data_IF_973876121607
#
_entry.id   IF_973876121607
#
_cell.length_a   1.000
_cell.length_b   1.000
_cell.length_c   1.000
_cell.angle_alpha   90.00
_cell.angle_beta   90.00
_cell.angle_gamma   90.00
#
_symmetry.space_group_name_H-M   'P 1'
#
loop_
_entity.id
_entity.type
_entity.pdbx_description
1 polymer ?
#
# COMPACT_ATOMS: atom_id res chain seq x y z
N UNK A 1 -13.20 12.33 28.40
CA UNK A 1 -12.65 11.92 29.31
C UNK A 1 -11.14 11.48 28.72
N UNK A 2 -10.09 11.98 30.42
CA UNK A 2 -8.80 11.69 29.89
C UNK A 2 -8.64 10.14 29.91
N UNK A 3 -7.28 9.98 28.47
CA UNK A 3 -6.99 8.52 28.85
C UNK A 3 -5.83 7.99 29.37
N UNK A 4 -6.23 6.89 29.84
CA UNK A 4 -5.30 6.34 30.97
C UNK A 4 -4.10 5.06 30.44
N UNK A 5 -3.52 4.86 30.81
CA UNK A 5 -2.43 3.36 30.70
C UNK A 5 -1.62 3.04 31.82
N UNK A 6 -2.25 2.05 32.09
CA UNK A 6 -1.99 1.00 33.77
C UNK A 6 -2.20 2.20 34.68
N UNK A 7 -2.85 3.39 35.16
CA UNK A 7 -3.53 4.02 35.55
C UNK A 7 -2.62 5.61 35.65
N UNK A 8 -1.96 5.77 34.63
CA UNK A 8 -1.05 6.38 34.41
C UNK A 8 -2.01 7.73 32.92
N UNK A 9 -2.09 8.92 33.43
CA UNK A 9 -3.00 9.46 32.87
C UNK A 9 -2.09 10.61 31.49
N UNK A 10 -2.50 9.98 30.17
CA UNK A 10 -1.90 11.15 29.11
C UNK A 10 -2.15 12.86 29.37
N UNK A 11 -1.08 13.72 29.60
CA UNK A 11 -1.45 14.52 29.90
C UNK A 11 -1.58 15.75 28.44
N UNK A 12 -2.07 17.28 28.58
CA UNK A 12 -2.56 17.77 27.50
C UNK A 12 -0.93 18.26 27.05
N UNK A 13 -0.30 18.28 27.77
CA UNK A 13 1.27 18.34 27.04
C UNK A 13 1.72 17.88 26.50
N UNK A 14 1.58 16.49 26.76
CA UNK A 14 2.05 15.27 25.58
C UNK A 14 0.96 15.46 23.94
N UNK A 15 -0.08 15.62 24.30
CA UNK A 15 -1.00 15.52 23.45
C UNK A 15 -0.39 16.91 22.24
N UNK A 16 -0.26 18.21 22.94
CA UNK A 16 0.45 19.17 22.43
C UNK A 16 1.92 18.92 22.05
N UNK A 17 3.09 18.22 22.36
CA UNK A 17 3.98 17.81 21.45
C UNK A 17 4.33 17.00 20.63
N UNK A 18 2.81 16.09 20.78
CA UNK A 18 3.29 14.76 19.66
C UNK A 18 2.27 15.24 18.71
N UNK A 19 0.81 16.59 18.57
CA UNK A 19 0.07 16.45 17.31
C UNK A 19 0.33 17.17 16.28
N UNK A 20 1.77 17.90 16.68
CA UNK A 20 1.78 18.31 15.45
C UNK A 20 2.88 17.55 14.49
N UNK A 21 3.70 16.53 15.33
CA UNK A 21 3.97 15.83 14.13
C UNK A 21 3.00 14.70 13.42
N UNK A 22 1.78 14.95 13.15
CA UNK A 22 0.89 13.81 12.78
C UNK A 22 -0.16 14.67 12.02
N UNK A 23 0.30 16.14 11.28
CA UNK A 23 -0.67 17.56 10.96
C UNK A 23 -0.74 16.72 8.99
N UNK A 24 0.04 15.61 8.45
CA UNK A 24 0.03 15.28 7.57
C UNK A 24 -0.87 14.00 7.11
N UNK A 25 -1.28 13.79 8.71
CA UNK A 25 -2.11 12.47 8.56
C UNK A 25 -4.00 12.39 8.26
N UNK A 26 -4.35 11.40 7.89
CA UNK A 26 -6.12 11.62 7.62
C UNK A 26 -6.65 11.91 8.66
N UNK A 27 -6.12 11.36 10.16
CA UNK A 27 -6.74 12.03 10.85
C UNK A 27 -5.40 12.26 11.90
N UNK A 28 -4.49 13.18 12.25
CA UNK A 28 -3.72 13.89 13.14
C UNK A 28 -3.92 13.70 14.55
N UNK A 29 -5.06 13.69 15.20
CA UNK A 29 -5.42 13.77 16.26
C UNK A 29 -5.14 11.90 17.26
N UNK A 30 -6.41 11.31 16.31
CA UNK A 30 -6.10 9.68 16.11
C UNK A 30 -4.95 9.34 16.63
N UNK A 31 -4.01 9.49 15.01
CA UNK A 31 -2.88 9.09 14.93
C UNK A 31 -1.59 9.96 16.36
N UNK A 32 -1.79 10.96 16.86
CA UNK A 32 -1.28 11.41 17.66
C UNK A 32 -1.42 10.65 19.08
N UNK A 33 -2.53 10.41 19.30
CA UNK A 33 -2.91 9.58 20.70
C UNK A 33 -2.32 8.00 20.64
N UNK A 34 -2.58 7.60 19.00
CA UNK A 34 -2.34 6.62 19.46
C UNK A 34 -0.90 6.36 19.17
N UNK A 35 -0.08 7.29 18.67
CA UNK A 35 1.54 7.09 18.62
C UNK A 35 1.94 7.29 20.62
N UNK A 36 1.20 8.04 21.07
CA UNK A 36 1.55 8.20 22.91
C UNK A 36 0.89 7.06 23.76
N UNK A 37 -0.21 6.51 23.38
CA UNK A 37 -0.43 5.35 24.22
C UNK A 37 0.51 3.91 23.84
N UNK A 38 0.68 3.99 22.46
CA UNK A 38 1.90 2.44 22.29
C UNK A 38 3.36 3.75 22.98
N UNK A 39 3.59 4.23 22.95
CA UNK A 39 5.10 4.82 23.40
C UNK A 39 5.09 4.91 25.20
N UNK A 40 3.68 5.30 25.75
CA UNK A 40 3.75 4.90 27.05
C UNK A 40 3.90 3.38 27.08
N UNK A 41 2.73 2.58 26.72
CA UNK A 41 3.34 1.22 26.43
C UNK A 41 4.66 0.36 26.69
N UNK A 42 5.19 0.71 25.83
CA UNK A 42 6.32 0.16 25.40
C UNK A 42 7.51 0.72 26.81
N UNK A 43 7.18 2.14 27.14
CA UNK A 43 7.68 2.92 28.33
C UNK A 43 7.87 2.29 29.67
N UNK A 44 6.47 1.85 30.06
CA UNK A 44 6.58 0.95 30.91
C UNK A 44 6.93 -0.45 30.93
N UNK A 45 6.84 -1.18 29.87
CA UNK A 45 7.41 -2.59 29.65
C UNK A 45 8.58 -2.56 29.74
N UNK A 46 9.99 -1.57 29.19
CA UNK A 46 10.99 -1.39 29.37
C UNK A 46 11.82 -1.39 30.91
N UNK A 47 10.40 -0.43 31.55
CA UNK A 47 10.71 0.24 32.89
C UNK A 47 10.80 -1.62 33.88
N UNK A 48 9.46 -2.58 34.00
CA UNK A 48 9.21 -3.56 34.00
C UNK A 48 10.47 -4.29 34.02
N UNK A 49 11.27 -4.58 32.95
CA UNK A 49 12.25 -4.83 32.25
C UNK A 49 13.74 -4.11 33.24
N UNK A 50 14.05 -2.79 33.28
CA UNK A 50 14.93 -2.60 34.06
C UNK A 50 15.73 -2.02 32.96
N UNK A 51 15.58 -1.47 31.93
CA UNK A 51 16.35 -1.37 31.07
C UNK A 51 16.76 0.62 31.49
N UNK A 52 17.93 0.54 31.07
CA UNK A 52 18.63 2.05 31.36
C UNK A 52 18.21 2.56 30.06
N UNK A 53 18.75 4.16 29.90
CA UNK A 53 18.80 5.36 29.14
C UNK A 53 17.60 6.47 28.81
N UNK A 54 18.18 6.62 27.71
CA UNK A 54 16.93 7.79 27.64
C UNK A 54 15.69 6.91 27.43
N UNK A 55 14.58 7.56 26.50
CA UNK A 55 13.25 6.86 26.01
C UNK A 55 13.77 6.02 24.60
N UNK A 56 14.38 6.52 23.92
CA UNK A 56 14.70 5.96 22.64
C UNK A 56 15.60 4.82 22.71
N UNK A 57 16.72 4.98 23.42
CA UNK A 57 17.63 3.60 24.05
C UNK A 57 16.73 2.79 24.67
N UNK A 58 15.98 2.77 25.78
CA UNK A 58 15.11 1.86 26.37
C UNK A 58 14.06 1.45 25.36
N UNK A 59 13.78 1.87 24.63
CA UNK A 59 12.33 1.49 22.99
C UNK A 59 13.37 0.35 22.41
N UNK A 60 14.45 1.00 21.83
CA UNK A 60 15.15 0.43 20.97
C UNK A 60 15.65 -1.28 21.61
N UNK A 61 16.17 -0.90 22.76
CA UNK A 61 16.81 -2.10 23.89
C UNK A 61 15.46 -3.06 24.19
N UNK A 62 14.78 -2.72 24.31
CA UNK A 62 13.27 -3.63 24.34
C UNK A 62 12.91 -4.62 23.21
N UNK A 63 12.68 -3.46 21.88
CA UNK A 63 12.44 -4.16 21.13
C UNK A 63 13.30 -5.08 20.22
N UNK A 64 14.62 -4.84 20.67
CA UNK A 64 16.17 -6.08 20.56
C UNK A 64 15.83 -7.29 21.15
N UNK A 65 15.41 -7.05 22.37
CA UNK A 65 15.32 -8.35 23.26
C UNK A 65 14.32 -9.13 23.12
N UNK A 66 12.76 -8.15 23.24
CA UNK A 66 11.43 -8.67 22.80
C UNK A 66 11.10 -9.63 21.41
N UNK A 67 12.04 -8.82 20.10
CA UNK A 67 11.43 -9.46 18.97
C UNK A 67 12.83 -10.04 18.31
N UNK A 68 13.00 -11.21 17.67
CA UNK A 68 13.94 -11.85 17.52
C UNK A 68 13.52 -12.39 16.16
N UNK A 69 14.08 -12.18 14.94
CA UNK A 69 13.38 -12.62 14.01
C UNK A 69 14.13 -13.98 13.28
N UNK A 70 14.07 -15.06 13.12
CA UNK A 70 15.29 -15.36 12.58
C UNK A 70 15.51 -15.56 10.98
N UNK A 71 17.26 -14.91 10.34
CA UNK A 71 17.56 -14.43 9.18
C UNK A 71 16.60 -15.87 7.99
N UNK A 72 16.51 -14.87 7.32
CA UNK A 72 15.81 -15.89 6.19
C UNK A 72 16.75 -17.08 5.62
N UNK A 73 16.27 -18.13 5.73
CA UNK A 73 17.04 -19.42 4.23
C UNK A 73 17.19 -18.83 3.29
N UNK A 74 18.11 -19.82 2.58
CA UNK A 74 18.18 -19.72 1.35
C UNK A 74 17.13 -20.29 0.93
N UNK A 75 16.37 -21.00 1.10
CA UNK A 75 15.32 -22.36 0.45
C UNK A 75 13.68 -20.84 0.48
N UNK A 76 14.00 -20.27 1.28
CA UNK A 76 12.71 -18.72 1.84
C UNK A 76 12.83 -18.29 1.03
N UNK A 77 13.79 -17.47 0.50
CA UNK A 77 14.67 -16.65 -0.76
C UNK A 77 14.43 -17.15 -1.96
N UNK A 78 14.81 -18.55 -2.60
CA UNK A 78 14.57 -19.05 -3.30
C UNK A 78 13.22 -19.25 -3.95
N UNK A 79 12.47 -19.57 -2.71
CA UNK A 79 10.98 -20.02 -2.90
C UNK A 79 10.26 -18.49 -3.33
N UNK A 80 10.38 -17.24 -2.61
CA UNK A 80 10.17 -16.07 -2.53
C UNK A 80 10.68 -15.52 -4.15
N UNK A 81 11.60 -16.08 -5.14
CA UNK A 81 12.23 -15.54 -5.92
C UNK A 81 11.65 -16.08 -7.47
N UNK A 82 11.21 -17.55 -7.24
CA UNK A 82 10.35 -18.27 -7.68
C UNK A 82 8.43 -18.06 -8.01
N UNK A 83 8.44 -17.48 -7.19
CA UNK A 83 7.10 -16.88 -6.92
C UNK A 83 6.82 -15.65 -7.35
N UNK A 84 7.63 -14.67 -7.43
CA UNK A 84 7.41 -13.41 -8.10
C UNK A 84 8.55 -12.86 -8.61
N UNK A 85 9.01 -13.51 -9.50
CA UNK A 85 10.05 -13.41 -10.93
C UNK A 85 9.56 -11.85 -11.96
N UNK A 86 8.48 -11.68 -11.35
CA UNK A 86 8.21 -9.96 -11.87
C UNK A 86 8.80 -8.73 -11.55
N UNK A 87 9.00 -9.00 -9.97
CA UNK A 87 10.24 -8.32 -9.30
C UNK A 87 11.37 -8.10 -9.30
N UNK A 88 11.75 -9.35 -9.99
CA UNK A 88 13.20 -9.28 -10.08
C UNK A 88 13.85 -8.98 -11.72
N UNK A 89 12.77 -8.27 -12.15
CA UNK A 89 13.17 -8.15 -13.93
C UNK A 89 13.62 -6.22 -13.89
N UNK A 90 14.67 -6.44 -14.52
CA UNK A 90 15.33 -4.97 -14.73
C UNK A 90 15.18 -4.68 -16.40
N UNK A 91 14.89 -3.48 -16.32
CA UNK A 91 15.10 -2.82 -17.36
C UNK A 91 13.67 -3.07 -18.28
N UNK A 92 12.08 -3.59 -18.02
CA UNK A 92 10.87 -3.34 -18.10
C UNK A 92 10.84 -2.37 -18.75
N UNK A 93 10.31 -2.19 -19.89
CA UNK A 93 9.73 -1.10 -20.82
C UNK A 93 8.10 -1.21 -21.49
N UNK A 94 7.42 -0.97 -21.95
CA UNK A 94 6.05 -0.83 -22.56
C UNK A 94 5.63 0.63 -22.90
N UNK A 95 5.64 0.79 -24.40
CA UNK A 95 5.19 1.87 -25.30
C UNK A 95 3.46 1.68 -24.97
N UNK A 96 2.66 2.70 -24.20
CA UNK A 96 1.48 3.14 -23.59
C UNK A 96 0.70 4.16 -24.54
N UNK A 97 -0.38 3.51 -25.10
CA UNK A 97 -1.32 4.34 -25.36
C UNK A 97 -2.28 4.68 -24.67
N UNK A 98 -3.44 5.40 -24.39
CA UNK A 98 -4.84 5.02 -23.32
C UNK A 98 -5.66 6.30 -23.75
N UNK A 99 -6.69 6.56 -23.57
CA UNK A 99 -8.18 6.72 -24.23
C UNK A 99 -8.95 6.81 -22.24
N UNK A 100 -8.55 8.22 -21.76
CA UNK A 100 -9.18 8.23 -20.24
C UNK A 100 -10.96 9.20 -20.61
N UNK A 101 -11.69 8.50 -20.03
CA UNK A 101 -13.14 8.67 -19.90
C UNK A 101 -13.15 8.87 -18.08
N UNK A 102 -13.11 10.31 -18.20
CA UNK A 102 -12.63 10.63 -16.82
C UNK A 102 -14.68 10.68 -15.80
N UNK A 103 -14.08 9.97 -14.76
CA UNK A 103 -15.14 10.30 -13.81
C UNK A 103 -15.76 11.51 -12.70
N UNK A 104 -16.52 12.28 -13.36
CA UNK A 104 -16.90 13.18 -11.66
C UNK A 104 -17.87 12.99 -11.49
N UNK A 105 -18.43 13.65 -10.23
CA UNK A 105 -19.54 13.33 -9.14
C UNK A 105 -20.82 13.84 -10.38
N UNK A 106 -20.87 14.39 -11.10
CA UNK A 106 -21.86 15.08 -11.83
C UNK A 106 -22.54 14.09 -12.98
N UNK A 107 -21.45 13.45 -13.32
CA UNK A 107 -21.50 11.99 -14.75
C UNK A 107 -21.65 11.06 -13.78
N UNK A 108 -23.11 10.44 -15.44
CA UNK A 108 -23.73 9.31 -15.13
C UNK A 108 -22.46 8.40 -15.28
N UNK A 109 -22.37 7.46 -14.66
CA UNK A 109 -20.88 6.26 -14.61
C UNK A 109 -21.67 5.59 -15.78
N UNK A 110 -23.14 4.89 -15.46
CA UNK A 110 -23.45 3.92 -16.70
C UNK A 110 -23.43 4.10 -17.52
N UNK A 111 -23.82 5.70 -17.98
CA UNK A 111 -23.80 6.00 -19.26
C UNK A 111 -22.25 6.32 -19.62
N UNK A 112 -21.56 6.75 -19.09
CA UNK A 112 -20.16 6.71 -19.30
C UNK A 112 -19.57 5.65 -19.87
N UNK A 113 -19.52 4.70 -19.00
CA UNK A 113 -19.33 3.08 -19.02
C UNK A 113 -19.86 2.42 -20.69
N UNK A 114 -21.01 2.81 -20.99
CA UNK A 114 -21.68 2.23 -22.16
C UNK A 114 -21.47 2.75 -22.93
N UNK A 115 -21.02 4.24 -22.90
CA UNK A 115 -20.08 5.12 -23.94
C UNK A 115 -18.42 4.71 -24.00
N UNK A 116 -17.74 4.42 -23.38
CA UNK A 116 -16.44 3.95 -23.24
C UNK A 116 -16.65 2.23 -23.90
N UNK A 117 -17.56 1.56 -23.22
CA UNK A 117 -17.08 -0.15 -24.12
C UNK A 117 -17.80 0.27 -25.09
N UNK A 118 -18.64 0.95 -25.72
CA UNK A 118 -19.17 1.42 -27.28
C UNK A 118 -17.96 1.65 -28.15
N UNK A 119 -17.05 2.25 -27.71
CA UNK A 119 -15.71 2.89 -28.23
C UNK A 119 -14.91 2.05 -28.37
N UNK A 120 -14.50 1.17 -27.33
CA UNK A 120 -13.86 0.01 -27.09
C UNK A 120 -14.27 -1.53 -28.22
N UNK A 121 -15.45 -1.27 -28.43
CA UNK A 121 -15.54 -2.33 -29.23
C UNK A 121 -15.72 -1.66 -31.07
N UNK A 122 -15.88 -0.45 -31.46
CA UNK A 122 -14.79 0.01 -32.51
C UNK A 122 -13.66 -0.19 -32.44
N UNK A 123 -12.64 -0.32 -31.48
CA UNK A 123 -11.10 -0.53 -31.91
C UNK A 123 -10.88 -1.26 -31.64
N UNK A 124 -11.51 -2.31 -31.09
CA UNK A 124 -11.52 -3.85 -31.29
C UNK A 124 -11.55 -4.30 -32.43
N UNK A 125 -12.62 -3.68 -33.61
CA UNK A 125 -13.12 -3.83 -34.72
C UNK A 125 -11.59 -3.05 -36.24
N UNK A 126 -11.79 -1.96 -35.34
CA UNK A 126 -10.25 -1.42 -36.14
C UNK A 126 -9.48 -0.42 -35.09
N UNK A 127 -8.60 -1.03 -34.70
CA UNK A 127 -7.53 -0.27 -33.98
C UNK A 127 -7.03 0.80 -34.79
N UNK A 128 -6.68 1.37 -35.74
CA UNK A 128 -5.81 2.30 -36.87
C UNK A 128 -7.08 3.73 -36.27
N UNK A 129 -8.05 3.92 -35.51
CA UNK A 129 -9.05 4.92 -35.38
C UNK A 129 -8.53 4.92 -33.64
N UNK A 130 -7.58 4.59 -32.96
CA UNK A 130 -7.37 4.91 -31.83
C UNK A 130 -6.76 6.51 -31.66
N UNK A 131 -5.67 6.80 -32.36
CA UNK A 131 -5.29 8.43 -31.99
C UNK A 131 -6.27 9.08 -32.56
N UNK A 132 -7.52 9.41 -33.43
CA UNK A 132 -8.41 9.91 -33.88
C UNK A 132 -9.47 9.72 -32.74
N UNK A 133 -9.87 8.77 -32.04
CA UNK A 133 -10.93 8.54 -30.80
C UNK A 133 -10.05 9.37 -29.45
N UNK A 134 -9.26 8.88 -29.20
CA UNK A 134 -8.21 9.62 -28.49
C UNK A 134 -8.10 11.44 -28.29
N UNK A 135 -7.68 12.03 -29.38
CA UNK A 135 -7.78 13.16 -29.98
C UNK A 135 -9.15 14.05 -29.77
N UNK A 136 -10.15 13.01 -29.94
CA UNK A 136 -11.87 13.88 -30.09
C UNK A 136 -12.56 13.47 -28.76
N UNK A 137 -11.92 12.15 -27.82
CA UNK A 137 -12.62 11.87 -27.04
C UNK A 137 -12.24 12.00 -25.33
N UNK A 138 -10.53 11.84 -25.45
CA UNK A 138 -9.76 11.51 -24.33
C UNK A 138 -9.83 12.96 -23.19
N UNK A 139 -10.22 12.82 -22.04
CA UNK A 139 -9.69 13.63 -20.93
C UNK A 139 -8.32 13.98 -20.04
N UNK A 140 -7.95 12.77 -20.96
CA UNK A 140 -6.28 13.25 -20.87
C UNK A 140 -5.57 14.12 -21.27
N UNK A 141 -4.20 14.92 -20.79
CA UNK A 141 -3.55 15.66 -22.09
C UNK A 141 -3.03 15.13 -23.06
N UNK A 142 -2.65 13.68 -22.74
CA UNK A 142 -2.19 13.12 -23.73
C UNK A 142 -3.21 12.41 -25.27
N UNK A 143 -4.40 12.78 -25.19
CA UNK A 143 -5.49 13.09 -25.86
C UNK A 143 -5.33 13.99 -27.38
N UNK A 144 -4.12 15.12 -26.85
CA UNK A 144 -3.92 16.22 -27.93
C UNK A 144 -2.53 15.35 -28.84
N UNK A 145 -1.83 14.16 -28.43
CA UNK A 145 -1.05 13.34 -29.06
C UNK A 145 -1.43 11.54 -28.84
N UNK A 146 -2.81 11.61 -29.44
CA UNK A 146 -3.23 10.71 -29.93
C UNK A 146 -3.22 9.64 -28.69
N UNK A 147 -3.41 9.84 -27.36
CA UNK A 147 -3.68 9.07 -26.51
C UNK A 147 -1.64 8.64 -25.96
N UNK A 148 -0.58 9.04 -27.02
CA UNK A 148 0.65 8.14 -26.26
C UNK A 148 1.11 8.78 -25.15
N UNK A 149 1.18 7.58 -23.95
CA UNK A 149 1.93 8.00 -23.35
C UNK A 149 3.26 7.80 -22.93
N UNK A 150 4.01 7.45 -24.24
CA UNK A 150 5.62 6.95 -24.54
C UNK A 150 5.56 5.70 -24.16
N UNK A 151 7.31 5.49 -23.66
CA UNK A 151 7.45 4.42 -22.59
C UNK A 151 7.83 4.15 -21.17
N UNK A 152 6.53 3.56 -20.94
CA UNK A 152 6.34 3.36 -19.30
C UNK A 152 7.43 2.36 -18.80
N UNK A 153 7.69 2.27 -17.27
CA UNK A 153 8.01 1.86 -16.86
C UNK A 153 7.39 0.96 -15.29
N UNK A 154 7.76 -0.30 -14.72
CA UNK A 154 6.49 -1.08 -13.69
C UNK A 154 6.65 0.50 -12.93
N UNK A 155 5.70 0.68 -12.50
CA UNK A 155 5.19 1.29 -10.66
C UNK A 155 5.22 3.12 -11.54
N UNK A 156 5.22 3.27 -12.70
CA UNK A 156 5.42 4.56 -13.09
C UNK A 156 3.50 4.98 -12.96
N UNK A 157 2.65 4.18 -13.06
CA UNK A 157 1.25 4.19 -13.21
C UNK A 157 0.55 4.09 -12.02
N UNK A 158 -0.32 4.31 -11.86
CA UNK A 158 -1.25 3.72 -10.67
C UNK A 158 -1.98 2.13 -10.42
N UNK A 159 -1.57 1.84 -9.57
CA UNK A 159 -1.61 -0.22 -9.39
C UNK A 159 -2.36 -0.41 -10.73
N UNK A 160 -3.68 -0.40 -10.58
CA UNK A 160 -4.44 -0.92 -11.53
C UNK A 160 -4.31 -1.03 -13.01
N UNK A 161 -3.84 0.37 -13.62
CA UNK A 161 -3.24 0.41 -14.82
C UNK A 161 -2.28 0.09 -14.78
N UNK A 162 -1.12 -0.13 -14.03
CA UNK A 162 0.11 -0.86 -14.19
C UNK A 162 -0.11 -2.37 -14.54
N UNK A 163 -1.21 -2.64 -13.37
CA UNK A 163 -1.39 -4.04 -13.51
C UNK A 163 -1.59 -4.58 -15.24
N UNK A 164 -2.81 -3.65 -15.52
CA UNK A 164 -3.32 -4.36 -16.82
C UNK A 164 -2.52 -4.14 -18.02
N UNK A 165 -1.06 -3.52 -18.12
CA UNK A 165 -0.55 -2.87 -19.06
C UNK A 165 0.38 -4.32 -18.88
N UNK A 166 1.28 -4.22 -17.90
CA UNK A 166 2.07 -5.60 -17.44
C UNK A 166 1.28 -6.97 -17.79
N UNK A 167 0.65 -7.50 -17.75
CA UNK A 167 0.06 -8.39 -17.57
C UNK A 167 -0.81 -8.74 -19.41
N UNK A 168 -0.38 -7.60 -20.17
CA UNK A 168 -1.42 -7.37 -21.45
C UNK A 168 -0.27 -7.99 -22.35
N UNK A 169 -0.89 -8.65 -23.03
CA UNK A 169 0.46 -8.53 -24.58
C UNK A 169 0.44 -7.56 -25.42
N UNK A 170 2.03 -7.72 -25.77
CA UNK A 170 2.46 -6.39 -26.67
C UNK A 170 1.52 -5.87 -27.96
N UNK A 171 1.91 -5.25 -28.66
CA UNK A 171 0.99 -4.89 -29.87
C UNK A 171 -0.16 -5.17 -29.56
N UNK A 172 -1.24 -4.55 -28.77
CA UNK A 172 -2.28 -4.94 -28.66
C UNK A 172 -3.37 -4.06 -27.81
N UNK A 173 -4.90 -4.42 -28.12
CA UNK A 173 -5.49 -3.73 -27.48
C UNK A 173 -5.98 -4.63 -26.39
N UNK A 174 -6.22 -3.94 -24.65
CA UNK A 174 -6.89 -4.43 -23.80
C UNK A 174 -8.17 -4.56 -24.12
N UNK A 175 -8.72 -6.29 -23.84
CA UNK A 175 -10.13 -6.01 -24.50
C UNK A 175 -11.47 -5.93 -23.19
N UNK A 176 -10.77 -4.74 -22.30
CA UNK A 176 -11.91 -4.05 -21.40
C UNK A 176 -11.31 -3.21 -21.00
N UNK A 177 -12.22 -2.28 -20.16
CA UNK A 177 -12.13 -1.02 -19.47
C UNK A 177 -11.07 -1.41 -18.43
N UNK A 178 -10.19 -0.47 -17.80
CA UNK A 178 -9.29 -0.82 -16.83
C UNK A 178 -9.83 0.85 -16.35
N UNK A 179 -10.21 0.37 -14.96
CA UNK A 179 -11.01 1.32 -13.58
C UNK A 179 -9.83 2.05 -12.97
N UNK A 180 -9.92 2.98 -13.04
CA UNK A 180 -9.00 3.87 -11.81
C UNK A 180 -10.09 4.94 -11.13
N UNK A 181 -8.82 5.36 -9.86
CA UNK A 181 -9.52 6.71 -9.29
C UNK A 181 -9.48 7.74 -10.24
N UNK A 182 -9.33 8.16 -11.69
CA UNK A 182 -9.44 8.95 -12.45
C UNK A 182 -10.35 8.55 -13.43
N UNK A 183 -10.97 7.48 -13.44
CA UNK A 183 -12.23 6.95 -14.19
C UNK A 183 -11.96 5.60 -15.40
N UNK A 184 -12.52 5.61 -16.68
CA UNK A 184 -12.17 4.11 -17.59
C UNK A 184 -11.55 4.87 -18.33
N UNK A 185 -10.24 3.49 -18.83
CA UNK A 185 -9.69 3.30 -19.68
C UNK A 185 -9.54 2.71 -20.43
N UNK A 186 -9.72 3.44 -21.80
CA UNK A 186 -9.27 2.29 -23.34
C UNK A 186 -7.72 2.46 -23.11
N UNK A 187 -7.23 0.88 -23.13
CA UNK A 187 -5.59 1.20 -23.15
C UNK A 187 -4.95 0.00 -24.08
N UNK A 188 -3.86 0.68 -25.55
CA UNK A 188 -3.53 -0.18 -26.25
C UNK A 188 -2.00 -0.16 -25.77
N UNK A 189 -1.08 -1.17 -26.55
CA UNK A 189 -0.15 -1.08 -26.22
C UNK A 189 0.87 -1.49 -27.31
N UNK A 190 2.28 -0.72 -27.45
CA UNK A 190 3.13 -1.04 -28.62
C UNK A 190 3.81 -1.88 -28.48
N UNK A 191 5.48 -1.91 -28.28
CA UNK A 191 6.12 -2.84 -28.29
C UNK A 191 6.16 -3.07 -26.36
N UNK A 192 6.89 -3.97 -26.03
CA UNK A 192 7.04 -4.25 -24.67
C UNK A 192 8.08 -5.30 -24.83
N UNK A 193 9.34 -4.63 -23.86
CA UNK A 193 10.12 -5.55 -23.32
C UNK A 193 10.61 -5.39 -22.53
N UNK A 194 9.97 -7.38 -21.63
CA UNK A 194 9.85 -7.42 -20.36
C UNK A 194 11.54 -7.62 -19.66
N UNK A 195 12.43 -6.83 -20.42
CA UNK A 195 13.59 -7.32 -19.29
C UNK A 195 14.35 -8.00 -19.27
N UNK A 196 15.50 -8.37 -18.69
CA UNK A 196 15.99 -9.34 -18.10
C UNK A 196 15.76 -9.71 -16.46
N UNK A 197 15.10 -10.78 -15.98
CA UNK A 197 15.55 -11.80 -15.15
C UNK A 197 16.41 -11.50 -14.44
N UNK A 198 16.70 -10.92 -12.90
CA UNK A 198 17.98 -10.37 -12.39
C UNK A 198 18.50 -12.06 -11.52
N UNK A 199 19.55 -12.33 -12.12
CA UNK A 199 20.00 -13.80 -11.47
C UNK A 199 19.69 -13.64 -10.02
N UNK A 200 19.30 -15.08 -9.59
CA UNK A 200 18.96 -14.88 -7.90
C UNK A 200 19.82 -14.46 -7.51
N UNK A 201 21.51 -14.97 -7.59
CA UNK A 201 22.89 -14.89 -6.48
C UNK A 201 22.94 -13.23 -6.61
N UNK A 202 22.49 -12.75 -8.14
CA UNK A 202 22.35 -11.44 -7.65
C UNK A 202 21.41 -10.41 -6.84
N UNK A 203 20.25 -11.03 -6.48
CA UNK A 203 18.75 -10.84 -6.04
C UNK A 203 18.71 -11.31 -4.25
N UNK A 204 19.64 -12.65 -3.85
CA UNK A 204 19.54 -12.85 -3.12
C UNK A 204 19.64 -12.22 -1.68
N UNK A 205 20.35 -11.35 -1.99
CA UNK A 205 20.92 -10.82 -0.74
C UNK A 205 19.40 -9.56 -0.33
N UNK A 206 19.15 -9.01 -1.47
CA UNK A 206 17.77 -7.98 -1.31
C UNK A 206 16.10 -8.96 -0.71
N UNK A 207 16.54 -9.66 -1.77
CA UNK A 207 15.54 -10.63 -0.90
C UNK A 207 15.40 -11.01 0.76
N UNK A 208 16.59 -11.79 0.73
CA UNK A 208 16.88 -11.60 2.71
C UNK A 208 16.58 -10.89 3.79
N UNK A 209 16.64 -9.60 2.92
CA UNK A 209 16.71 -8.00 3.84
C UNK A 209 15.00 -7.55 3.54
N UNK A 210 14.39 -8.10 2.81
CA UNK A 210 13.01 -7.70 2.49
C UNK A 210 12.29 -9.01 3.58
N UNK A 211 12.62 -9.92 2.84
CA UNK A 211 11.72 -10.95 3.99
C UNK A 211 12.22 -10.90 5.59
N UNK A 212 13.19 -10.63 5.99
CA UNK A 212 13.74 -10.21 7.30
C UNK A 212 13.02 -9.20 7.68
N UNK A 213 12.90 -7.96 6.97
CA UNK A 213 11.90 -6.70 7.27
C UNK A 213 10.88 -6.88 7.66
N UNK A 214 9.75 -7.69 6.81
CA UNK A 214 8.42 -8.13 6.67
C UNK A 214 8.37 -8.67 7.87
N UNK A 215 9.54 -9.58 8.52
CA UNK A 215 8.84 -10.74 9.58
C UNK A 215 9.17 -9.95 10.81
N UNK A 216 9.94 -9.08 10.50
CA UNK A 216 9.97 -8.03 12.00
C UNK A 216 8.99 -7.23 12.17
N UNK A 217 8.05 -6.83 11.11
CA UNK A 217 7.75 -5.81 11.05
C UNK A 217 5.93 -6.65 11.65
N UNK A 218 6.29 -7.80 10.97
CA UNK A 218 4.75 -8.64 11.70
C UNK A 218 5.10 -8.92 13.60
N UNK A 219 6.49 -9.69 13.51
CA UNK A 219 7.14 -9.44 15.25
C UNK A 219 6.34 -8.67 15.29
N UNK A 220 6.88 -7.32 15.20
CA UNK A 220 6.55 -5.97 15.93
C UNK A 220 5.11 -5.74 16.34
N UNK A 221 4.33 -5.90 15.10
CA UNK A 221 2.77 -5.81 15.45
C UNK A 221 2.22 -6.75 16.23
N UNK A 222 2.54 -8.08 16.57
CA UNK A 222 1.93 -8.72 17.43
C UNK A 222 2.96 -8.70 18.84
N UNK A 223 3.97 -8.00 18.85
CA UNK A 223 4.43 -8.01 20.52
C UNK A 223 3.54 -6.30 20.79
N UNK A 224 3.27 -5.55 19.67
CA UNK A 224 2.28 -4.29 20.28
C UNK A 224 1.24 -5.01 20.31
N UNK A 225 0.41 -5.63 19.62
CA UNK A 225 -0.93 -6.09 20.12
C UNK A 225 -0.80 -6.77 21.59
N UNK A 226 -0.01 -7.30 21.56
CA UNK A 226 0.14 -8.13 23.07
C UNK A 226 0.05 -7.64 24.27
N UNK A 227 0.93 -6.61 24.22
CA UNK A 227 1.21 -5.45 25.09
C UNK A 227 0.23 -4.95 25.59
N UNK A 228 -0.54 -4.46 24.38
CA UNK A 228 -1.84 -3.17 24.64
C UNK A 228 -2.81 -4.61 25.62
N UNK A 229 -2.70 -5.57 24.99
CA UNK A 229 -4.05 -6.57 25.70
C UNK A 229 -3.43 -6.77 26.57
N UNK A 230 -2.64 -6.06 27.68
CA UNK A 230 -2.25 -6.33 28.69
C UNK A 230 -2.47 -5.00 29.66
N UNK A 231 -2.65 -4.06 28.80
CA UNK A 231 -2.39 -3.14 29.26
C UNK A 231 -3.89 -2.56 29.64
N UNK A 232 -4.04 -1.83 30.93
CA UNK A 232 -5.54 -1.22 30.93
C UNK A 232 -5.23 0.02 31.10
N UNK A 233 -6.01 -0.05 29.42
CA UNK A 233 -5.92 1.30 28.61
C UNK A 233 -7.27 1.42 28.59
N UNK A 234 -7.37 3.28 29.42
CA UNK A 234 -9.22 3.59 29.58
C UNK A 234 -9.00 4.80 28.83
N UNK A 235 -10.74 4.90 28.41
CA UNK A 235 -10.76 6.15 27.37
C UNK A 235 -10.21 6.26 25.95
N UNK A 236 -9.70 5.58 25.73
CA UNK A 236 -9.41 5.07 24.01
C UNK A 236 -10.36 4.84 23.43
N UNK A 237 -11.40 4.32 23.86
CA UNK A 237 -12.57 3.87 22.98
C UNK A 237 -13.04 3.79 21.85
N UNK A 238 -12.69 5.03 21.43
CA UNK A 238 -12.72 5.59 19.90
C UNK A 238 -11.79 5.27 18.81
N UNK A 239 -10.26 4.48 19.27
CA UNK A 239 -9.82 4.34 18.50
C UNK A 239 -9.60 2.35 18.70
N UNK A 240 -9.94 1.77 17.29
CA UNK A 240 -10.48 0.49 16.89
C UNK A 240 -9.55 -0.51 17.29
N UNK A 241 -8.43 -0.01 17.20
CA UNK A 241 -7.09 -0.70 17.55
C UNK A 241 -7.25 -1.02 18.84
N UNK A 242 -7.30 -0.48 19.69
CA UNK A 242 -7.56 -0.52 21.10
C UNK A 242 -8.74 -1.19 22.14
N UNK A 243 -9.79 -1.15 20.86
CA UNK A 243 -10.87 -1.89 21.54
C UNK A 243 -10.62 -3.43 21.89
N UNK A 244 -11.04 -3.62 23.23
CA UNK A 244 -10.93 -5.04 23.57
C UNK A 244 -12.60 -5.69 23.08
N UNK A 245 -12.39 -6.76 22.93
CA UNK A 245 -13.36 -7.47 22.30
C UNK A 245 -14.02 -7.57 23.91
N UNK A 246 -15.05 -6.93 24.89
CA UNK A 246 -15.78 -7.08 25.58
C UNK A 246 -17.19 -7.58 24.71
N UNK A 247 -17.52 -8.45 24.21
CA UNK A 247 -18.44 -8.86 23.99
C UNK A 247 -18.77 -10.48 24.33
N UNK A 248 -18.84 -10.96 25.52
CA UNK A 248 -20.12 -11.92 26.25
C UNK A 248 -21.06 -11.84 25.73
N UNK A 249 -21.47 -12.34 24.66
CA UNK A 249 -22.84 -12.98 24.50
C UNK A 249 -23.00 -14.32 23.89
N UNK A 250 -22.99 -15.45 23.80
CA UNK A 250 -23.80 -16.61 23.75
C UNK A 250 -23.69 -17.60 22.75
N UNK A 251 -22.69 -18.53 22.90
CA UNK A 251 -23.39 -19.71 22.29
C UNK A 251 -24.53 -20.29 22.32
N UNK A 252 -25.40 -20.07 21.51
CA UNK A 252 -26.29 -20.25 21.25
C UNK A 252 -27.04 -20.82 19.52
N UNK A 253 -27.12 -22.33 19.49
CA UNK A 253 -27.30 -22.89 18.19
C UNK A 253 -27.00 -22.74 16.64
#
# INVERSE_FOLDING_TARGET
>A
MPVSINGIELSDADMERELPLHQDQTNPLESAMTALILRNVLQQEADKLGLQGDEETRISALLDKAIRVPEPTQEECLSHYQRFPQHFRKGQIAEVSHILYQVTPQVDLEALRAHALAQLAVLQADPSQFAAIAKAQSNCPSGQQGGNLGQMTPGQMVPEFDAAVWIAVPQALIPALVETRFGLHIVALGNKDDGVLVPFEVASASIATALQQRSFEQALQEYLRQLVQQADIRGADFLPQFQTQSSGVEYAN
#
